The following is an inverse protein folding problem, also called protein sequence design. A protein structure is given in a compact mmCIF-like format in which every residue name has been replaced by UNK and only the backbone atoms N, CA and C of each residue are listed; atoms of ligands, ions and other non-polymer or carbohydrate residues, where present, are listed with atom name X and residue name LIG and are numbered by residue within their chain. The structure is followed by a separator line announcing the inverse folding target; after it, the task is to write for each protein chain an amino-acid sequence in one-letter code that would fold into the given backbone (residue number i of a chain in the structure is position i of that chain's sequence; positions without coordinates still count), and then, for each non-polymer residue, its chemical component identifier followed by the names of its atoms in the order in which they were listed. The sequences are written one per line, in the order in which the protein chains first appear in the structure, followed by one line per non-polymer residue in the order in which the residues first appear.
data_IF_911017411828
#
_entry.id   IF_911017411828
#
_cell.length_a   1.000
_cell.length_b   1.000
_cell.length_c   1.000
_cell.angle_alpha   90.00
_cell.angle_beta   90.00
_cell.angle_gamma   90.00
#
_symmetry.space_group_name_H-M   'P 1'
#
loop_
_entity.id
_entity.type
_entity.pdbx_description
1 polymer ?
#
# COMPACT_ATOMS: atom_id res chain seq x y z
N UNK A 1 11.67 -61.72 6.69
CA UNK A 1 10.88 -61.04 5.65
C UNK A 1 9.52 -60.59 6.74
N UNK A 2 9.04 -59.41 5.83
CA UNK A 2 8.25 -58.40 6.34
C UNK A 2 6.78 -58.40 7.75
N UNK A 3 6.71 -57.41 8.33
CA UNK A 3 5.81 -56.67 8.44
C UNK A 3 4.83 -57.30 8.62
N UNK A 4 3.69 -56.79 9.63
CA UNK A 4 2.99 -55.62 9.86
C UNK A 4 2.38 -55.04 10.84
N UNK A 5 2.81 -54.42 11.38
CA UNK A 5 1.89 -53.76 12.62
C UNK A 5 1.14 -52.83 12.21
N UNK A 6 -0.39 -53.16 12.20
CA UNK A 6 -1.69 -52.76 11.17
C UNK A 6 -2.13 -51.64 12.46
N UNK A 7 -2.38 -50.47 12.39
CA UNK A 7 -2.37 -49.55 13.01
C UNK A 7 -4.21 -49.71 14.01
N UNK A 8 -3.80 -48.98 15.01
CA UNK A 8 -4.52 -49.03 16.31
C UNK A 8 -5.59 -47.41 16.14
N UNK A 9 -6.73 -47.38 16.21
CA UNK A 9 -7.68 -46.81 16.49
C UNK A 9 -7.00 -45.34 16.92
N UNK A 10 -7.96 -44.01 16.23
CA UNK A 10 -8.40 -43.12 16.92
C UNK A 10 -9.31 -42.32 16.86
N UNK A 11 -10.41 -42.37 17.79
CA UNK A 11 -11.54 -41.46 17.80
C UNK A 11 -11.54 -40.03 18.20
N UNK A 12 -12.69 -39.44 17.73
CA UNK A 12 -12.92 -38.15 18.36
C UNK A 12 -11.94 -36.75 18.48
N UNK A 13 -12.32 -35.48 17.72
CA UNK A 13 -12.43 -34.74 18.83
C UNK A 13 -13.39 -33.92 17.65
N UNK A 14 -14.33 -33.06 17.89
CA UNK A 14 -15.15 -32.18 18.02
C UNK A 14 -14.71 -31.07 18.17
N UNK A 15 -14.75 -29.79 16.71
CA UNK A 15 -15.24 -28.51 16.40
C UNK A 15 -15.59 -27.75 17.59
N UNK A 16 -15.33 -26.58 17.86
CA UNK A 16 -16.11 -25.36 18.16
C UNK A 16 -14.79 -24.91 19.19
N UNK A 17 -14.13 -23.53 18.85
CA UNK A 17 -14.63 -22.42 19.41
C UNK A 17 -13.75 -20.91 18.71
N UNK A 18 -14.58 -19.98 18.94
CA UNK A 18 -13.95 -18.36 18.45
C UNK A 18 -12.62 -17.90 17.90
N UNK A 19 -12.95 -16.90 17.13
CA UNK A 19 -12.21 -15.86 17.20
C UNK A 19 -11.85 -15.14 17.91
N UNK A 20 -10.76 -14.75 17.72
CA UNK A 20 -9.71 -13.96 18.09
C UNK A 20 -9.14 -12.86 17.37
N UNK A 21 -9.98 -12.27 16.70
CA UNK A 21 -9.18 -11.23 15.72
C UNK A 21 -9.47 -9.79 17.06
N UNK A 22 -8.56 -9.30 17.69
CA UNK A 22 -8.41 -8.24 18.36
C UNK A 22 -6.91 -8.07 18.79
N UNK A 23 -6.09 -7.34 18.18
CA UNK A 23 -5.41 -6.32 18.60
C UNK A 23 -4.10 -6.18 17.94
N UNK A 24 -4.48 -5.68 16.60
CA UNK A 24 -3.02 -4.76 16.19
C UNK A 24 -3.66 -3.44 15.57
N UNK A 25 -3.95 -2.53 16.61
CA UNK A 25 -4.12 -1.28 16.47
C UNK A 25 -3.03 -0.29 16.70
N UNK A 26 -2.58 0.57 16.28
CA UNK A 26 -1.59 1.85 15.74
C UNK A 26 0.20 0.85 16.53
N UNK A 27 0.30 0.48 14.99
CA UNK A 27 2.15 0.35 14.87
C UNK A 27 2.44 1.29 13.35
N UNK A 28 0.90 2.06 13.12
CA UNK A 28 1.33 2.88 11.52
C UNK A 28 1.87 4.77 12.26
N UNK A 29 1.16 4.87 13.45
CA UNK A 29 1.38 6.30 13.37
C UNK A 29 3.19 6.81 14.35
N UNK A 30 3.45 6.29 14.57
CA UNK A 30 4.94 6.39 15.05
C UNK A 30 6.01 6.70 14.15
N UNK A 31 6.03 5.85 12.91
CA UNK A 31 7.14 5.72 12.57
C UNK A 31 7.52 7.09 11.54
N UNK A 32 5.83 7.25 10.95
CA UNK A 32 5.74 8.65 10.22
C UNK A 32 6.20 9.88 11.20
N UNK A 33 5.33 10.16 12.49
CA UNK A 33 5.90 11.12 13.44
C UNK A 33 7.60 11.10 13.67
N UNK A 34 8.09 10.11 14.07
CA UNK A 34 9.46 10.05 14.45
C UNK A 34 10.68 10.27 13.38
N UNK A 35 10.25 10.10 11.90
CA UNK A 35 10.78 10.46 10.75
C UNK A 35 10.51 11.74 10.56
N UNK A 36 9.30 12.17 10.65
CA UNK A 36 9.00 13.77 10.76
C UNK A 36 9.46 14.59 11.42
N UNK A 37 9.83 14.60 12.45
CA UNK A 37 10.35 14.74 13.52
C UNK A 37 11.62 15.43 13.27
N UNK A 38 12.66 14.41 12.74
CA UNK A 38 14.17 14.47 12.36
C UNK A 38 14.36 15.41 10.99
N UNK A 39 13.65 15.36 10.29
CA UNK A 39 13.20 16.48 8.84
C UNK A 39 13.37 17.55 8.91
N UNK A 40 12.92 17.71 10.14
CA UNK A 40 12.72 19.23 10.74
C UNK A 40 14.00 20.30 10.67
N UNK A 41 15.07 19.74 10.64
CA UNK A 41 15.89 20.64 10.63
C UNK A 41 16.53 21.64 9.25
N UNK A 42 15.72 20.72 8.25
CA UNK A 42 16.01 21.77 7.26
C UNK A 42 14.67 21.83 6.28
N UNK A 43 13.76 21.16 6.13
CA UNK A 43 12.39 21.16 5.57
C UNK A 43 11.41 22.02 6.40
N UNK A 44 10.26 22.60 5.70
CA UNK A 44 9.44 22.85 6.50
C UNK A 44 8.39 22.47 6.18
N UNK A 45 6.74 22.19 7.21
CA UNK A 45 5.85 21.42 6.44
C UNK A 45 4.96 21.56 6.72
N UNK A 46 4.36 23.38 5.98
CA UNK A 46 2.91 23.99 5.78
C UNK A 46 2.26 22.94 5.88
N UNK A 47 1.05 23.46 6.30
CA UNK A 47 -0.47 22.65 5.87
C UNK A 47 -1.35 23.14 4.77
N UNK A 48 -1.07 24.89 4.70
CA UNK A 48 -1.26 25.36 3.04
C UNK A 48 -0.74 25.79 2.60
N UNK A 49 -0.71 26.27 1.42
CA UNK A 49 -0.09 27.18 0.28
C UNK A 49 0.53 28.43 0.32
N UNK A 50 -0.64 28.75 1.42
CA UNK A 50 -0.76 29.90 2.00
C UNK A 50 0.53 30.35 2.51
N UNK A 51 0.86 29.78 3.38
CA UNK A 51 2.04 29.51 4.12
C UNK A 51 3.36 29.51 3.96
N UNK A 52 3.16 29.15 2.27
CA UNK A 52 4.89 29.39 1.48
C UNK A 52 5.22 30.93 1.10
N UNK A 53 6.18 31.33 1.27
CA UNK A 53 6.18 33.26 1.43
C UNK A 53 6.70 33.62 0.51
N UNK A 54 7.08 32.49 -0.88
CA UNK A 54 8.16 33.09 -1.85
C UNK A 54 7.29 32.83 -3.12
N UNK A 55 5.88 31.92 -3.24
CA UNK A 55 4.80 31.34 -4.46
C UNK A 55 3.71 32.57 -4.51
N UNK A 56 3.47 33.15 -5.90
CA UNK A 56 2.10 33.50 -6.08
C UNK A 56 1.03 32.69 -6.35
N UNK A 57 -0.15 33.16 -6.36
CA UNK A 57 -1.13 32.73 -6.92
C UNK A 57 -1.03 32.05 -8.91
N UNK A 58 -0.63 33.56 -9.32
CA UNK A 58 -0.46 33.53 -10.62
C UNK A 58 0.73 32.30 -11.07
N UNK A 59 1.54 31.89 -10.14
CA UNK A 59 2.96 30.94 -11.21
C UNK A 59 2.08 29.70 -11.09
N UNK A 60 2.64 28.93 -12.18
CA UNK A 60 2.30 27.97 -13.21
C UNK A 60 2.23 26.84 -12.20
N UNK A 61 3.07 26.39 -11.32
CA UNK A 61 3.44 25.64 -10.11
C UNK A 61 2.11 26.18 -8.68
N UNK A 62 1.76 27.08 -9.21
CA UNK A 62 0.74 27.00 -7.56
C UNK A 62 0.06 26.13 -7.46
N UNK A 63 -0.76 25.54 -8.37
CA UNK A 63 -1.67 24.08 -7.84
C UNK A 63 -1.46 23.23 -7.84
N UNK A 64 -0.09 23.03 -8.01
CA UNK A 64 0.59 21.35 -8.00
C UNK A 64 1.04 21.69 -6.78
N UNK A 65 1.65 22.72 -6.60
CA UNK A 65 2.65 22.61 -4.83
C UNK A 65 1.39 22.81 -4.23
N UNK A 66 0.22 23.67 -4.13
CA UNK A 66 -1.33 23.21 -3.24
C UNK A 66 -1.30 21.77 -3.05
N UNK A 67 -1.56 21.67 -4.17
CA UNK A 67 -2.22 20.47 -4.45
C UNK A 67 -1.21 19.15 -3.34
N UNK A 68 0.01 18.98 -3.49
CA UNK A 68 0.79 18.46 -3.31
C UNK A 68 1.26 17.96 -1.63
N UNK A 69 0.38 20.24 -1.13
CA UNK A 69 1.04 20.52 0.02
C UNK A 69 -0.50 19.89 1.30
N UNK A 70 -1.39 20.28 -0.01
CA UNK A 70 -2.28 20.08 1.35
C UNK A 70 -3.17 19.52 1.07
N UNK A 71 -3.20 18.59 0.14
CA UNK A 71 -3.84 17.10 -0.40
C UNK A 71 -3.32 15.92 -0.12
N UNK A 72 -2.14 15.55 -0.35
CA UNK A 72 -0.58 15.02 -0.17
C UNK A 72 0.37 14.93 1.02
N UNK A 73 0.37 16.21 1.64
CA UNK A 73 1.34 16.47 2.62
C UNK A 73 2.90 15.86 2.59
N UNK A 74 2.93 16.41 1.07
CA UNK A 74 4.44 15.96 0.62
C UNK A 74 5.49 16.95 1.34
N UNK A 75 6.31 17.31 1.57
CA UNK A 75 7.23 17.95 1.70
C UNK A 75 7.81 18.91 0.70
N UNK A 76 7.42 19.60 0.02
CA UNK A 76 8.04 20.67 -0.68
C UNK A 76 9.20 21.92 -0.70
N UNK A 77 9.10 22.29 1.31
CA UNK A 77 9.42 23.73 1.65
C UNK A 77 10.76 23.95 2.32
N UNK A 78 11.87 24.45 2.08
CA UNK A 78 12.89 24.72 3.18
C UNK A 78 12.67 25.15 4.78
N UNK A 79 12.69 25.21 5.99
CA UNK A 79 12.37 25.08 7.26
C UNK A 79 11.73 27.10 7.26
N UNK A 80 12.24 27.86 6.82
CA UNK A 80 11.33 28.86 6.44
C UNK A 80 10.37 29.52 5.64
N UNK A 81 9.74 28.12 5.47
CA UNK A 81 8.75 28.31 4.25
C UNK A 81 8.76 28.50 3.10
N UNK A 82 10.29 28.77 2.49
CA UNK A 82 10.40 28.84 0.96
C UNK A 82 10.15 28.10 0.25
N UNK A 83 9.78 28.24 -1.30
CA UNK A 83 10.05 27.11 -1.82
C UNK A 83 11.03 27.38 -2.93
N UNK A 84 11.65 28.53 -3.17
CA UNK A 84 12.81 28.63 -4.23
C UNK A 84 12.53 28.10 -5.64
N UNK A 85 11.57 28.44 -5.85
CA UNK A 85 10.96 27.30 -7.08
C UNK A 85 11.56 27.63 -8.61
N UNK A 86 12.33 28.71 -8.89
CA UNK A 86 13.70 29.24 -9.72
C UNK A 86 14.60 28.54 -9.38
N UNK A 87 15.03 28.13 -8.63
CA UNK A 87 16.42 27.39 -8.25
C UNK A 87 16.35 26.01 -8.47
N UNK A 88 17.70 25.23 -9.03
CA UNK A 88 17.93 24.41 -9.46
C UNK A 88 17.80 23.58 -8.31
N UNK A 89 16.77 22.55 -8.85
CA UNK A 89 16.54 20.99 -7.80
C UNK A 89 17.85 20.83 -7.59
N UNK A 90 17.78 20.09 -5.98
CA UNK A 90 19.52 19.81 -5.50
C UNK A 90 18.95 18.20 -5.39
N UNK A 91 20.08 17.15 -5.82
CA UNK A 91 19.31 16.08 -5.35
C UNK A 91 19.04 15.79 -3.86
N UNK A 92 19.59 16.29 -2.74
CA UNK A 92 18.93 16.34 -1.38
C UNK A 92 17.63 16.74 -1.41
N UNK A 93 17.18 17.28 -1.99
CA UNK A 93 15.50 18.05 -1.80
C UNK A 93 14.90 17.18 -2.50
N UNK A 94 14.86 16.78 -3.68
CA UNK A 94 14.65 15.61 -4.51
C UNK A 94 14.22 14.52 -3.44
N UNK A 95 15.34 13.74 -2.95
CA UNK A 95 15.30 12.95 -2.00
C UNK A 95 14.03 12.70 -1.13
N UNK A 96 14.17 14.13 -0.28
CA UNK A 96 12.91 14.31 1.13
C UNK A 96 11.65 13.99 0.33
N UNK A 97 11.69 15.48 -0.73
CA UNK A 97 10.17 15.46 -1.47
C UNK A 97 9.81 14.52 -1.27
N UNK A 98 10.57 12.87 -2.67
CA UNK A 98 10.13 11.88 -2.91
C UNK A 98 10.05 10.92 -1.96
N UNK A 99 10.53 10.77 -1.05
CA UNK A 99 10.17 10.31 -0.32
C UNK A 99 8.98 10.08 0.70
N UNK A 100 8.46 11.71 0.80
CA UNK A 100 7.40 11.91 1.05
C UNK A 100 6.28 11.60 0.37
N UNK A 101 5.87 11.67 -0.92
CA UNK A 101 5.55 11.25 -1.49
C UNK A 101 5.51 9.50 -1.61
N UNK A 102 6.49 8.76 -1.56
CA UNK A 102 6.01 7.19 -1.39
C UNK A 102 5.53 6.96 -0.24
N UNK A 103 5.52 7.90 0.89
CA UNK A 103 4.54 7.50 2.32
C UNK A 103 3.51 7.68 1.91
N UNK A 104 3.22 8.86 1.23
CA UNK A 104 1.80 9.21 0.87
C UNK A 104 1.18 7.52 0.39
N UNK A 105 1.50 7.62 -0.87
CA UNK A 105 1.12 6.41 -1.53
C UNK A 105 0.83 4.86 -1.23
N UNK A 106 2.06 4.91 -0.04
CA UNK A 106 1.79 3.20 0.88
C UNK A 106 0.74 3.70 1.38
N UNK A 107 0.56 5.04 2.38
CA UNK A 107 -0.68 4.54 2.98
C UNK A 107 -1.94 4.89 2.10
N UNK A 108 -2.29 5.22 1.19
CA UNK A 108 -3.06 5.25 0.34
C UNK A 108 -3.35 3.58 -0.13
N UNK A 109 -2.25 2.76 -0.71
CA UNK A 109 -2.59 1.48 -1.13
C UNK A 109 -3.02 0.31 0.16
N UNK A 110 -2.54 0.42 1.46
CA UNK A 110 -2.54 0.22 2.52
C UNK A 110 -4.40 0.57 3.04
N UNK A 111 -4.69 1.50 3.11
CA UNK A 111 -5.77 1.79 3.15
C UNK A 111 -7.16 0.82 2.14
N UNK A 112 -6.37 0.93 0.96
CA UNK A 112 -7.26 0.20 0.08
C UNK A 112 -7.23 -1.14 0.09
N UNK A 113 -6.12 -1.81 0.95
CA UNK A 113 -6.29 -3.07 1.22
C UNK A 113 -5.42 -3.95 -0.28
N UNK A 114 -4.70 -2.78 -0.95
CA UNK A 114 -3.65 -3.05 -2.12
C UNK A 114 -2.60 -3.85 -1.27
N UNK A 115 -1.91 -4.49 -2.33
CA UNK A 115 0.06 -5.00 -2.16
C UNK A 115 0.72 -3.74 -2.51
N UNK A 116 1.87 -2.95 -1.47
CA UNK A 116 3.03 -2.07 -1.82
C UNK A 116 3.75 -2.67 -3.07
N UNK A 117 3.74 -3.69 -3.36
CA UNK A 117 4.16 -3.80 -4.93
C UNK A 117 3.96 -3.35 -5.81
N UNK A 118 2.97 -2.15 -5.79
CA UNK A 118 2.82 -0.96 -6.95
C UNK A 118 3.65 -0.21 -7.29
N UNK A 119 4.58 0.10 -5.80
CA UNK A 119 5.90 0.52 -5.74
C UNK A 119 7.15 -0.26 -6.28
N UNK A 120 7.70 0.28 -7.21
CA UNK A 120 8.41 -0.62 -7.77
C UNK A 120 9.92 -0.16 -7.04
N UNK A 121 10.86 -1.03 -7.11
CA UNK A 121 12.31 -0.76 -6.95
C UNK A 121 13.26 -0.28 -7.50
N UNK A 122 14.11 0.58 -7.21
CA UNK A 122 14.76 0.39 -9.12
C UNK A 122 16.19 0.66 -8.54
N UNK A 123 17.64 0.29 -9.30
CA UNK A 123 18.72 0.90 -9.33
C UNK A 123 19.02 1.21 -10.55
N UNK A 124 19.54 2.83 -10.25
CA UNK A 124 19.67 3.24 -11.89
C UNK A 124 21.00 3.40 -12.31
N UNK A 125 21.83 2.96 -11.58
CA UNK A 125 23.18 3.22 -11.80
C UNK A 125 24.05 1.69 -11.41
N UNK A 126 23.31 1.15 -11.41
CA UNK A 126 23.29 -0.51 -11.01
C UNK A 126 24.69 -0.83 -9.85
N UNK A 127 24.53 0.67 -8.96
CA UNK A 127 25.57 0.64 -7.86
C UNK A 127 25.33 -0.67 -6.60
N UNK A 128 24.04 -1.47 -6.66
CA UNK A 128 24.13 -2.22 -5.79
C UNK A 128 23.87 -1.74 -4.16
N UNK A 129 23.61 -0.38 -3.68
CA UNK A 129 23.15 0.46 -2.60
C UNK A 129 22.06 -0.22 -2.08
N UNK A 130 22.04 -0.84 -0.75
CA UNK A 130 20.51 -1.10 0.14
C UNK A 130 21.00 -0.44 1.24
N UNK A 131 21.95 0.10 1.63
CA UNK A 131 21.93 0.61 3.08
C UNK A 131 22.45 2.20 3.05
N UNK A 132 21.67 2.92 4.17
CA UNK A 132 22.28 4.57 3.97
C UNK A 132 23.95 4.57 4.63
N UNK A 133 24.36 3.65 5.62
CA UNK A 133 25.51 3.06 5.78
C UNK A 133 27.02 3.21 4.76
N UNK A 134 26.36 2.49 3.49
CA UNK A 134 27.26 2.74 1.96
C UNK A 134 27.23 4.12 1.75
N UNK A 135 26.42 5.02 1.95
CA UNK A 135 26.54 6.10 1.08
C UNK A 135 27.70 7.10 1.38
N UNK A 136 28.60 7.17 0.83
CA UNK A 136 29.50 8.00 1.34
C UNK A 136 29.93 9.17 2.26
N UNK A 137 29.23 9.83 1.49
CA UNK A 137 28.86 11.31 1.78
C UNK A 137 28.05 12.22 2.90
N UNK A 138 27.07 10.66 3.57
CA UNK A 138 26.21 10.95 4.25
C UNK A 138 26.38 10.25 5.46
N UNK A 139 26.22 11.60 6.81
CA UNK A 139 26.41 10.99 8.08
C UNK A 139 24.95 11.28 9.07
N UNK A 140 24.89 10.49 10.07
CA UNK A 140 23.86 10.54 10.16
C UNK A 140 22.83 11.77 11.31
N UNK A 141 23.54 12.94 11.26
CA UNK A 141 23.40 13.74 11.95
C UNK A 141 22.78 14.88 10.52
N UNK A 142 22.75 14.46 8.94
CA UNK A 142 22.16 15.13 7.83
C UNK A 142 20.72 15.26 7.49
N UNK A 143 20.62 16.12 7.05
CA UNK A 143 18.87 16.59 7.04
C UNK A 143 18.60 15.72 6.12
N UNK A 144 19.22 14.98 5.20
CA UNK A 144 18.86 14.09 4.25
C UNK A 144 18.60 12.22 4.89
N UNK A 145 19.52 12.42 5.95
CA UNK A 145 19.88 10.62 6.22
C UNK A 145 18.73 9.99 6.17
N UNK A 146 17.52 10.42 6.84
CA UNK A 146 16.18 9.45 7.07
C UNK A 146 15.69 9.17 5.58
N UNK A 147 15.58 10.32 4.69
CA UNK A 147 14.98 10.30 3.13
C UNK A 147 16.02 9.23 2.64
N UNK A 148 16.65 9.42 2.81
CA UNK A 148 18.10 8.42 2.00
C UNK A 148 17.77 7.04 2.44
N UNK A 149 17.65 6.75 4.22
CA UNK A 149 17.59 5.57 4.54
C UNK A 149 16.10 4.62 4.52
N UNK A 150 15.16 5.60 3.97
CA UNK A 150 13.86 4.71 3.71
C UNK A 150 13.83 4.79 2.10
N UNK A 151 14.54 5.44 0.95
CA UNK A 151 14.84 5.02 0.08
C UNK A 151 15.60 3.74 -0.07
N UNK A 152 16.78 3.66 0.29
CA UNK A 152 17.56 2.71 0.02
C UNK A 152 17.08 1.10 0.65
N UNK A 153 16.54 1.27 2.09
CA UNK A 153 15.93 0.11 2.94
C UNK A 153 14.57 -0.37 2.84
N UNK A 154 13.87 0.91 2.91
CA UNK A 154 12.21 0.45 2.71
C UNK A 154 11.90 0.51 1.37
N UNK A 155 12.35 1.13 0.12
CA UNK A 155 11.91 1.15 -1.15
C UNK A 155 12.81 0.33 -1.50
N UNK A 156 14.05 0.30 -1.61
CA UNK A 156 15.22 -0.39 -2.83
C UNK A 156 15.29 0.53 -3.95
N UNK A 157 15.10 1.47 -3.69
CA UNK A 157 15.01 2.57 -4.53
C UNK A 157 16.82 3.43 -4.41
N UNK A 158 17.99 2.82 -5.23
CA UNK A 158 18.89 3.30 -5.81
C UNK A 158 18.95 4.18 -6.40
N UNK A 159 18.88 5.58 -6.32
CA UNK A 159 18.48 6.70 -7.30
C UNK A 159 18.22 7.97 -5.89
N UNK A 160 19.08 9.19 -6.33
CA UNK A 160 19.62 9.47 -7.10
C UNK A 160 20.99 9.28 -6.67
N UNK A 161 21.96 8.31 -6.28
CA UNK A 161 22.87 7.78 -6.44
C UNK A 161 24.15 7.87 -7.18
N UNK A 162 25.29 8.32 -7.50
CA UNK A 162 26.37 7.71 -8.14
C UNK A 162 26.94 6.28 -8.20
N UNK A 163 27.64 5.93 -9.00
CA UNK A 163 28.33 4.67 -9.19
C UNK A 163 29.46 4.25 -7.98
N UNK A 164 29.90 5.80 -7.48
CA UNK A 164 30.75 5.64 -6.15
C UNK A 164 29.84 5.48 -4.57
N UNK A 165 29.00 5.67 -4.79
CA UNK A 165 28.02 5.69 -3.75
C UNK A 165 28.08 7.05 -3.03
N UNK A 166 28.25 7.96 -3.62
CA UNK A 166 27.61 9.42 -3.63
C UNK A 166 26.02 10.04 -3.62
N UNK A 167 25.77 10.56 -2.90
CA UNK A 167 24.22 11.21 -3.05
C UNK A 167 25.01 12.52 -3.88
N UNK A 168 26.18 13.58 -3.38
CA UNK A 168 26.11 14.80 -4.18
C UNK A 168 24.81 15.70 -3.52
N UNK A 169 23.98 15.49 -2.01
CA UNK A 169 22.90 16.57 -2.12
C UNK A 169 23.17 17.81 -2.64
N UNK A 170 23.93 19.02 -2.78
CA UNK A 170 23.94 19.93 -3.28
C UNK A 170 24.05 20.30 -4.73
N UNK A 171 24.64 18.67 -5.33
CA UNK A 171 24.63 18.89 -6.45
C UNK A 171 23.36 19.10 -7.57
N UNK A 172 23.13 19.98 -8.73
CA UNK A 172 21.64 19.83 -9.59
C UNK A 172 21.73 18.22 -9.97
N UNK A 173 19.95 18.32 -9.82
CA UNK A 173 19.08 16.71 -10.28
C UNK A 173 18.72 17.51 -12.07
N UNK A 174 18.87 16.24 -12.50
CA UNK A 174 18.62 15.91 -13.72
C UNK A 174 16.95 15.79 -14.22
N UNK A 175 16.75 16.30 -15.39
CA UNK A 175 14.78 15.82 -15.69
C UNK A 175 14.98 14.73 -16.53
N UNK A 176 15.98 14.15 -17.24
CA UNK A 176 15.95 12.61 -17.33
C UNK A 176 16.03 12.00 -16.51
N UNK A 177 16.89 12.15 -15.01
CA UNK A 177 17.11 11.10 -13.94
C UNK A 177 15.61 11.38 -13.59
N UNK A 178 14.70 12.49 -13.18
CA UNK A 178 13.40 12.29 -12.45
C UNK A 178 12.64 11.41 -13.35
N UNK A 179 12.11 11.45 -14.66
CA UNK A 179 11.56 11.15 -15.05
C UNK A 179 11.54 9.31 -15.34
N UNK A 180 12.58 8.77 -15.75
CA UNK A 180 13.61 8.06 -15.28
C UNK A 180 13.17 6.99 -13.69
N UNK A 181 13.39 7.53 -12.70
CA UNK A 181 12.94 7.09 -11.74
C UNK A 181 11.44 7.48 -11.60
N UNK A 182 10.57 8.55 -11.74
CA UNK A 182 8.91 8.54 -11.55
C UNK A 182 8.30 7.52 -12.57
N UNK A 183 9.09 7.18 -13.73
CA UNK A 183 8.67 6.25 -14.75
C UNK A 183 8.77 4.59 -14.07
N UNK A 184 9.61 4.32 -13.73
CA UNK A 184 9.97 2.75 -12.81
C UNK A 184 9.24 2.71 -12.00
N UNK A 185 9.23 3.51 -10.73
CA UNK A 185 8.99 3.34 -9.27
C UNK A 185 7.62 3.52 -9.36
N UNK A 186 6.96 4.37 -10.01
CA UNK A 186 5.50 4.99 -9.91
C UNK A 186 4.74 4.61 -11.28
N UNK A 187 5.50 4.18 -12.49
CA UNK A 187 4.68 4.00 -13.54
C UNK A 187 4.25 5.04 -14.46
N UNK A 188 4.69 6.41 -13.85
CA UNK A 188 4.43 7.38 -14.88
C UNK A 188 4.54 7.47 -16.51
N UNK A 189 3.75 7.57 -16.68
CA UNK A 189 3.59 7.74 -18.45
C UNK A 189 3.66 9.29 -18.33
N UNK A 190 4.23 9.85 -19.24
CA UNK A 190 5.12 11.58 -19.72
C UNK A 190 4.55 11.43 -21.46
N UNK A 191 4.18 10.51 -22.12
CA UNK A 191 3.81 9.99 -23.10
C UNK A 191 5.10 10.11 -24.40
N UNK A 192 5.22 10.80 -25.18
CA UNK A 192 6.40 10.56 -26.17
C UNK A 192 6.88 11.74 -25.95
N UNK A 193 7.44 12.59 -25.11
CA UNK A 193 8.19 13.15 -24.73
C UNK A 193 9.57 12.30 -24.34
N UNK A 194 10.42 13.12 -24.70
CA UNK A 194 12.33 12.38 -24.51
C UNK A 194 12.74 13.62 -23.94
N UNK A 195 12.61 13.30 -22.33
CA UNK A 195 13.96 13.68 -20.97
C UNK A 195 15.10 13.94 -21.38
N UNK A 196 15.04 15.46 -21.33
CA UNK A 196 16.35 15.56 -21.81
C UNK A 196 17.49 16.07 -20.40
N UNK A 197 18.87 15.78 -20.81
CA UNK A 197 19.72 15.61 -19.62
C UNK A 197 20.38 17.16 -19.27
N UNK A 198 19.28 17.85 -18.71
CA UNK A 198 18.64 19.06 -18.21
C UNK A 198 18.64 19.16 -16.54
N UNK A 199 19.12 20.36 -16.10
CA UNK A 199 19.12 20.88 -14.75
C UNK A 199 17.79 21.04 -14.68
N UNK A 200 16.76 20.51 -13.87
CA UNK A 200 15.44 21.02 -13.34
C UNK A 200 15.05 21.97 -12.65
N UNK A 201 13.96 23.01 -12.35
CA UNK A 201 14.08 23.70 -11.39
C UNK A 201 12.79 23.10 -10.30
N UNK A 202 12.69 23.93 -9.46
CA UNK A 202 12.05 22.76 -8.39
C UNK A 202 10.74 23.35 -8.54
N UNK A 203 9.80 24.51 -9.41
CA UNK A 203 9.08 24.51 -9.89
C UNK A 203 8.55 23.43 -11.14
N UNK A 204 9.30 22.93 -12.01
CA UNK A 204 9.18 22.31 -12.97
C UNK A 204 8.90 20.78 -12.06
N UNK A 205 9.60 20.64 -11.06
CA UNK A 205 9.83 19.40 -10.28
C UNK A 205 8.55 18.87 -9.37
N UNK A 206 7.80 20.13 -9.01
CA UNK A 206 6.50 20.10 -8.55
C UNK A 206 5.55 19.94 -9.57
N UNK A 207 5.82 20.29 -10.32
CA UNK A 207 4.65 19.77 -11.65
C UNK A 207 4.68 18.75 -11.60
N UNK A 208 5.89 18.34 -12.27
CA UNK A 208 6.01 16.46 -13.03
C UNK A 208 5.50 15.60 -11.91
N UNK A 209 6.25 16.01 -10.50
CA UNK A 209 6.00 15.16 -9.59
C UNK A 209 4.48 14.93 -9.16
N UNK A 210 3.42 16.43 -9.20
CA UNK A 210 2.16 16.49 -9.13
C UNK A 210 1.58 15.22 -9.92
N UNK A 211 2.02 15.55 -10.83
CA UNK A 211 1.44 14.37 -12.12
C UNK A 211 1.45 13.66 -12.15
N UNK A 212 2.93 12.61 -11.66
CA UNK A 212 3.02 11.27 -11.39
C UNK A 212 2.21 10.75 -10.23
N UNK A 213 2.03 11.30 -9.24
CA UNK A 213 1.24 11.37 -8.00
C UNK A 213 -0.10 11.20 -8.53
N UNK A 214 -0.65 11.66 -9.24
CA UNK A 214 -2.16 11.61 -9.64
C UNK A 214 -2.06 10.64 -10.73
N UNK A 215 -1.34 10.30 -11.44
CA UNK A 215 -1.63 9.21 -11.60
C UNK A 215 -1.42 7.78 -11.46
N UNK A 216 -0.42 8.03 -10.06
CA UNK A 216 -0.39 6.87 -9.40
C UNK A 216 -1.70 6.45 -8.91
N UNK A 217 -2.25 7.85 -8.02
CA UNK A 217 -3.48 7.15 -7.08
C UNK A 217 -4.49 6.80 -8.00
N UNK A 218 -4.80 7.26 -9.17
CA UNK A 218 -5.96 6.59 -10.81
C UNK A 218 -5.63 5.64 -10.65
N UNK A 219 -4.65 4.85 -10.55
CA UNK A 219 -4.68 3.72 -10.96
C UNK A 219 -4.98 2.86 -9.54
N UNK A 220 -4.44 3.57 -8.52
CA UNK A 220 -4.40 2.69 -6.76
C UNK A 220 -6.54 2.72 -6.78
N UNK A 221 -6.98 3.76 -7.31
CA UNK A 221 -8.13 3.85 -6.88
C UNK A 221 -9.03 2.67 -7.72
N UNK A 222 -8.71 2.80 -8.99
CA UNK A 222 -8.68 1.80 -9.79
C UNK A 222 -8.92 0.47 -9.64
N UNK A 223 -7.74 -0.01 -8.89
CA UNK A 223 -7.61 -1.61 -8.39
C UNK A 223 -8.41 -1.81 -7.34
N UNK A 224 -7.88 -0.66 -6.19
CA UNK A 224 -9.55 -1.16 -5.11
C UNK A 224 -10.80 -1.20 -5.23
N UNK A 225 -11.55 -0.64 -6.54
CA UNK A 225 -12.56 -0.54 -6.90
C UNK A 225 -12.77 -2.01 -7.47
N UNK A 226 -12.15 -2.35 -8.27
CA UNK A 226 -12.54 -3.80 -9.03
C UNK A 226 -11.51 -4.98 -7.59
N UNK A 227 -11.03 -4.92 -6.56
CA UNK A 227 -10.76 -5.52 -5.75
C UNK A 227 -12.24 -5.64 -4.55
N UNK A 228 -13.03 -4.82 -4.75
CA UNK A 228 -13.87 -4.79 -3.59
C UNK A 228 -15.43 -5.05 -4.42
N UNK A 229 -15.31 -4.90 -5.96
CA UNK A 229 -16.44 -5.67 -6.59
C UNK A 229 -15.95 -7.28 -6.60
N UNK A 230 -15.07 -7.92 -6.60
CA UNK A 230 -14.38 -9.11 -6.70
C UNK A 230 -14.82 -10.10 -5.34
N UNK A 231 -14.46 -8.94 -4.15
CA UNK A 231 -14.80 -9.59 -2.82
C UNK A 231 -16.75 -9.21 -2.44
N UNK A 232 -17.10 -8.19 -3.07
CA UNK A 232 -18.99 -8.55 -3.20
C UNK A 232 -19.41 -9.96 -4.18
N UNK A 233 -18.78 -10.21 -5.33
CA UNK A 233 -19.17 -11.29 -6.03
C UNK A 233 -18.74 -12.53 -4.96
N UNK A 234 -17.47 -12.57 -4.35
CA UNK A 234 -16.92 -13.93 -3.55
C UNK A 234 -17.99 -14.22 -2.37
N UNK A 235 -18.61 -12.60 -1.86
CA UNK A 235 -19.28 -12.61 -0.83
C UNK A 235 -21.20 -13.22 -1.54
N UNK A 236 -21.12 -12.40 -2.69
CA UNK A 236 -22.93 -13.20 -3.04
C UNK A 236 -22.18 -14.58 -3.16
N UNK A 237 -21.68 -15.28 -3.40
CA UNK A 237 -21.17 -16.65 -3.90
C UNK A 237 -21.31 -17.42 -2.75
N UNK A 238 -20.63 -17.13 -1.77
CA UNK A 238 -20.54 -17.78 -0.45
C UNK A 238 -22.05 -17.68 0.54
N UNK A 239 -22.65 -16.58 0.44
CA UNK A 239 -24.28 -16.66 0.80
C UNK A 239 -24.91 -17.16 0.26
N UNK A 240 -24.96 -17.51 -1.45
CA UNK A 240 -26.11 -18.84 -1.99
C UNK A 240 -25.22 -19.95 -1.77
N UNK A 241 -23.90 -20.59 -1.63
CA UNK A 241 -23.55 -21.41 -1.20
C UNK A 241 -24.52 -21.79 0.07
N UNK A 242 -24.25 -21.31 1.20
CA UNK A 242 -24.79 -20.84 2.24
C UNK A 242 -26.46 -21.38 2.34
N UNK A 243 -27.19 -20.71 1.64
CA UNK A 243 -28.68 -20.69 1.51
C UNK A 243 -29.08 -22.06 1.40
N UNK A 244 -28.13 -22.80 -0.08
CA UNK A 244 -28.48 -23.82 -0.24
C UNK A 244 -28.39 -25.20 0.38
N UNK A 245 -26.95 -24.89 1.35
CA UNK A 245 -26.78 -26.08 2.77
C UNK A 245 -28.27 -26.23 3.38
N UNK A 246 -28.58 -24.79 4.01
CA UNK A 246 -29.15 -24.74 4.51
C UNK A 246 -30.72 -25.33 4.35
N UNK A 247 -30.99 -24.70 3.08
CA UNK A 247 -32.05 -25.44 2.42
C UNK A 247 -32.22 -27.18 2.35
N UNK A 248 -30.77 -27.82 1.73
CA UNK A 248 -31.10 -29.21 1.70
C UNK A 248 -30.95 -29.82 3.13
N UNK A 249 -30.55 -29.14 4.10
CA UNK A 249 -30.18 -29.58 5.76
C UNK A 249 -32.11 -29.71 6.07
N UNK A 250 -33.03 -28.49 5.66
CA UNK A 250 -34.32 -28.50 6.23
C UNK A 250 -35.27 -30.04 5.41
N UNK A 251 -34.80 -29.75 3.92
CA UNK A 251 -34.70 -31.11 3.24
C UNK A 251 -34.94 -32.22 3.73
N UNK A 252 -33.98 -32.42 3.87
CA UNK A 252 -33.36 -33.81 4.56
C UNK A 252 -33.91 -33.63 6.24
N UNK A 253 -33.82 -32.71 6.79
CA UNK A 253 -34.90 -33.04 8.56
C UNK A 253 -36.06 -33.20 7.87
N UNK A 254 -37.05 -32.91 7.06
CA UNK A 254 -38.36 -32.58 6.47
C UNK A 254 -38.63 -34.49 5.98
N UNK A 255 -37.86 -34.61 5.35
CA UNK A 255 -37.58 -36.29 5.04
C UNK A 255 -37.46 -37.04 6.04
N UNK A 256 -36.70 -37.03 6.98
CA UNK A 256 -36.76 -37.72 8.25
C UNK A 256 -37.70 -37.67 8.93
N UNK A 257 -38.36 -36.48 9.15
CA UNK A 257 -39.75 -36.42 9.88
C UNK A 257 -41.17 -37.27 8.98
N UNK A 258 -41.01 -37.28 7.93
CA UNK A 258 -41.94 -38.38 7.33
C UNK A 258 -42.01 -39.64 7.15
N UNK A 259 -40.59 -40.09 7.11
CA UNK A 259 -40.14 -41.56 7.70
C UNK A 259 -40.93 -41.98 8.74
N UNK A 260 -40.06 -41.01 9.65
CA UNK A 260 -40.36 -41.25 11.47
C UNK A 260 -42.02 -41.30 11.30
N UNK A 261 -43.29 -40.43 11.06
CA UNK A 261 -44.41 -40.49 10.93
C UNK A 261 -44.79 -41.59 10.20
N UNK A 262 -44.39 -41.94 9.20
CA UNK A 262 -44.79 -43.40 8.57
C UNK A 262 -44.60 -44.80 9.18
N UNK A 263 -43.33 -44.90 10.04
CA UNK A 263 -42.97 -46.18 10.50
C UNK A 263 -43.98 -45.78 12.01
N UNK A 264 -44.64 -45.06 12.78
CA UNK A 264 -44.79 -44.72 13.58
C UNK A 264 -46.61 -45.07 13.19
N UNK A 265 -47.03 -44.67 11.91
CA UNK A 265 -48.30 -44.86 11.81
C UNK A 265 -48.72 -47.04 11.54
N UNK A 266 -47.73 -47.30 10.85
CA UNK A 266 -47.21 -48.96 10.67
C UNK A 266 -47.14 -49.25 11.79
N UNK A 267 -46.40 -49.12 12.66
CA UNK A 267 -46.53 -49.54 13.99
C UNK A 267 -47.84 -49.51 14.88
N UNK A 268 -48.55 -48.63 15.00
CA UNK A 268 -49.52 -48.28 15.59
C UNK A 268 -50.65 -49.22 14.50
N UNK A 269 -51.15 -49.40 13.84
CA UNK A 269 -51.63 -50.31 12.49
C UNK A 269 -51.29 -51.63 13.14
N UNK A 270 -49.55 -52.26 12.89
CA UNK A 270 -49.74 -53.20 13.36
C UNK A 270 -50.57 -53.97 15.04
N UNK A 271 -50.11 -52.85 16.24
CA UNK A 271 -50.69 -53.14 17.36
C UNK A 271 -52.45 -53.08 17.27
N UNK A 272 -53.12 -52.40 16.47
CA UNK A 272 -54.63 -52.33 16.27
C UNK A 272 -55.27 -53.97 16.09
N UNK A 273 -54.03 -54.32 14.81
CA UNK A 273 -54.70 -55.74 14.78
C UNK A 273 -54.81 -56.39 15.76
N UNK A 274 -53.04 -56.67 16.31
CA UNK A 274 -52.94 -57.79 17.66
C UNK A 274 -54.01 -57.82 18.60
N UNK A 275 -54.73 -56.69 18.71
CA UNK A 275 -55.66 -56.16 19.61
C UNK A 275 -57.02 -57.04 18.92
N UNK A 276 -57.24 -56.90 17.71
CA UNK A 276 -58.47 -57.54 17.07
C UNK A 276 -58.16 -58.76 17.06
N UNK A 277 -57.46 -59.60 17.20
CA UNK A 277 -56.77 -61.03 16.98
C UNK A 277 -57.01 -61.68 18.57
N UNK A 278 -57.82 -61.25 19.42
CA UNK A 278 -57.51 -61.30 20.91
C UNK A 278 -58.82 -61.46 21.85
#
# INVERSE_FOLDING_TARGET
MRHFFKAFLFLTTLFLLFNSSTAQISRGRTNAKLNAQKIAKGFGNPQSISQVTDILENNEAYNSLKDLIENHHVIMVYADNSFSGNANLKRGDFVVSYNSVLGRIKDLINNAGLDTSLINTYDRNKAYITSVTQVKDLKPGSVYYVAVQSLLENWGINAPFTKAALLNANAPFYQDELYDILRVTLGYNYGNFKPKKTTITRYHFAMILDDALKQKLAQVQTLSDEKKAKDEVEKARIDSIVKQIEQKRRDSISKEIEIRKAEAQKKEAEARKKLDDK
#
